data_IF_255725779058
#
_entry.id   IF_255725779058
#
_cell.length_a   1.000
_cell.length_b   1.000
_cell.length_c   1.000
_cell.angle_alpha   90.00
_cell.angle_beta   90.00
_cell.angle_gamma   90.00
#
_symmetry.space_group_name_H-M   'P 1'
#
loop_
_entity.id
_entity.type
_entity.pdbx_description
1 polymer ?
#
# COMPACT_ATOMS: atom_id res chain seq x y z
N UNK A 1 14.65 12.26 22.84
CA UNK A 1 15.35 12.95 21.61
C UNK A 1 15.49 11.52 20.25
N UNK A 2 16.48 10.90 19.52
CA UNK A 2 16.27 10.76 18.61
C UNK A 2 15.21 9.19 18.22
N UNK A 3 14.29 8.80 19.50
CA UNK A 3 13.04 8.38 19.43
C UNK A 3 12.17 9.32 19.08
N UNK A 4 11.97 10.32 19.63
CA UNK A 4 10.75 11.43 19.57
C UNK A 4 10.93 12.20 18.05
N UNK A 5 11.82 12.11 17.30
CA UNK A 5 12.37 12.27 16.21
C UNK A 5 11.85 11.15 15.15
N UNK A 6 11.89 10.24 15.32
CA UNK A 6 11.73 9.06 14.83
C UNK A 6 9.76 9.35 14.88
N UNK A 7 9.76 8.96 15.98
CA UNK A 7 8.04 9.19 15.99
C UNK A 7 7.34 10.06 15.46
N UNK A 8 7.84 11.48 15.16
CA UNK A 8 7.24 12.14 14.83
C UNK A 8 7.24 12.07 13.14
N UNK A 9 8.43 11.75 12.63
CA UNK A 9 8.56 11.33 11.44
C UNK A 9 7.64 9.96 10.83
N UNK A 10 7.72 9.20 11.82
CA UNK A 10 6.37 8.11 11.13
C UNK A 10 4.95 8.99 11.20
N UNK A 11 4.90 9.68 11.65
CA UNK A 11 3.51 10.55 11.67
C UNK A 11 3.25 11.53 10.25
N UNK A 12 4.63 12.07 9.61
CA UNK A 12 4.82 12.27 8.01
C UNK A 12 5.16 11.40 7.50
N UNK A 13 5.12 10.02 7.42
CA UNK A 13 5.02 9.13 6.42
C UNK A 13 4.28 7.88 5.88
N UNK A 14 3.63 7.88 4.99
CA UNK A 14 2.38 7.46 4.43
C UNK A 14 3.04 6.14 4.13
N UNK A 15 1.68 5.23 3.84
CA UNK A 15 1.73 3.80 2.65
C UNK A 15 1.20 4.30 1.68
N UNK A 16 1.91 3.56 -0.01
CA UNK A 16 1.53 3.48 -1.09
C UNK A 16 1.90 1.81 -1.48
N UNK A 17 -0.10 1.75 -1.26
CA UNK A 17 0.40 -0.03 -1.73
C UNK A 17 -0.36 -0.01 -3.36
N UNK A 18 0.45 -0.27 -4.41
CA UNK A 18 0.39 -0.78 -5.69
C UNK A 18 -0.25 -1.60 -6.31
N UNK A 19 -1.85 -1.69 -6.30
CA UNK A 19 -2.55 -2.87 -6.54
C UNK A 19 -2.90 -3.22 -7.91
N UNK A 20 -2.59 -2.37 -9.13
CA UNK A 20 -3.02 -2.40 -10.33
C UNK A 20 -2.33 -3.67 -10.92
N UNK A 21 -2.52 -3.57 -12.50
CA UNK A 21 -1.79 -4.46 -13.14
C UNK A 21 -2.95 -5.47 -13.76
N UNK A 22 -2.34 -5.81 -15.02
CA UNK A 22 -3.15 -7.50 -15.46
C UNK A 22 -2.97 -8.55 -14.64
N UNK A 23 -2.59 -8.90 -14.19
CA UNK A 23 -1.95 -10.33 -13.33
C UNK A 23 -2.16 -11.02 -14.58
N UNK A 24 -1.29 -10.87 -15.45
CA UNK A 24 -1.19 -11.96 -16.53
C UNK A 24 -0.26 -13.21 -16.55
N UNK A 25 0.35 -13.03 -16.12
CA UNK A 25 1.29 -14.18 -15.44
C UNK A 25 0.59 -15.22 -14.30
N UNK A 26 -0.07 -14.49 -13.47
CA UNK A 26 -0.74 -15.23 -12.00
C UNK A 26 -2.31 -15.67 -13.08
N UNK A 27 -2.63 -15.56 -14.00
CA UNK A 27 -3.91 -16.05 -14.54
C UNK A 27 -5.25 -15.51 -13.94
N UNK A 28 -5.04 -14.66 -12.98
CA UNK A 28 -5.98 -14.77 -11.90
C UNK A 28 -5.30 -13.27 -11.11
N UNK A 29 -6.45 -12.52 -10.69
CA UNK A 29 -6.34 -10.94 -10.12
C UNK A 29 -5.26 -11.44 -8.91
N UNK A 30 -4.06 -11.20 -8.66
CA UNK A 30 -3.02 -11.42 -7.60
C UNK A 30 -3.49 -10.34 -6.44
N UNK A 31 -4.28 -9.88 -6.09
CA UNK A 31 -4.55 -9.14 -4.99
C UNK A 31 -5.68 -9.91 -4.15
N UNK A 32 -6.46 -11.14 -4.87
CA UNK A 32 -7.22 -11.73 -4.26
C UNK A 32 -6.55 -13.56 -4.15
N UNK A 33 -5.38 -13.36 -4.34
CA UNK A 33 -4.76 -14.78 -4.21
C UNK A 33 -4.44 -14.98 -2.90
N UNK A 34 -4.94 -16.45 -1.77
CA UNK A 34 -4.40 -16.55 -1.02
C UNK A 34 -2.71 -16.65 -0.47
N UNK A 35 -3.02 -15.93 0.47
CA UNK A 35 -1.58 -15.91 1.33
C UNK A 35 -1.70 -16.45 2.71
N UNK A 36 -1.96 -17.37 3.39
CA UNK A 36 -1.17 -17.35 4.59
C UNK A 36 -2.86 -17.19 5.56
N UNK A 37 -4.09 -18.10 4.32
CA UNK A 37 -5.52 -18.21 4.86
C UNK A 37 -6.14 -16.55 4.50
N UNK A 38 -5.51 -15.45 3.75
CA UNK A 38 -5.92 -14.18 3.89
C UNK A 38 -5.56 -13.70 2.50
N UNK A 39 -6.72 -12.80 1.52
CA UNK A 39 -6.46 -12.18 0.54
C UNK A 39 -4.88 -11.74 0.34
N UNK A 40 -4.20 -11.43 -0.66
CA UNK A 40 -2.87 -10.84 -0.52
C UNK A 40 -2.75 -9.28 -0.68
N UNK A 41 -4.30 -8.59 -0.96
CA UNK A 41 -4.10 -7.01 -0.37
C UNK A 41 -4.29 -6.94 0.50
N UNK A 42 -5.09 -8.00 1.29
CA UNK A 42 -5.43 -7.66 3.09
C UNK A 42 -3.57 -8.19 3.91
N UNK A 43 -3.35 -8.96 3.32
CA UNK A 43 -1.63 -9.42 4.02
C UNK A 43 -1.18 -8.73 3.90
N UNK A 44 -0.51 -7.53 2.56
CA UNK A 44 0.09 -6.67 2.27
C UNK A 44 -0.56 -4.91 2.91
N UNK A 45 -1.57 -4.91 2.70
CA UNK A 45 -2.20 -3.67 4.06
C UNK A 45 -1.78 -4.01 5.87
N UNK A 46 -1.63 -4.83 6.04
CA UNK A 46 -1.81 -5.34 7.57
C UNK A 46 0.06 -4.88 7.66
N UNK A 47 0.80 -5.66 6.78
CA UNK A 47 2.08 -5.44 6.85
C UNK A 47 2.51 -3.96 6.81
N UNK A 48 1.96 -3.40 5.83
CA UNK A 48 2.58 -1.42 5.56
C UNK A 48 1.72 -0.72 6.61
N UNK A 49 0.79 -1.38 7.57
CA UNK A 49 0.26 -0.73 8.97
C UNK A 49 0.70 -1.06 9.72
N UNK A 50 1.79 -1.91 10.05
CA UNK A 50 3.02 -1.71 11.16
C UNK A 50 3.85 -0.86 11.07
N UNK A 51 3.88 -0.45 9.82
CA UNK A 51 4.80 1.00 9.93
C UNK A 51 4.59 2.26 9.80
N UNK A 52 3.40 2.22 9.23
CA UNK A 52 2.47 3.63 9.06
C UNK A 52 1.09 3.97 9.25
N UNK A 53 0.53 4.56 9.43
CA UNK A 53 -0.95 5.22 10.01
C UNK A 53 -1.92 4.89 8.98
N UNK A 54 -1.97 5.60 8.20
CA UNK A 54 -2.21 6.04 6.71
C UNK A 54 -1.90 5.15 5.46
N UNK A 55 -2.53 4.13 4.56
CA UNK A 55 -2.73 3.91 3.45
C UNK A 55 -3.10 4.41 2.56
N UNK A 56 -2.55 4.32 1.32
CA UNK A 56 -3.31 5.00 0.20
C UNK A 56 -3.05 3.57 -0.69
N UNK A 57 -4.26 2.53 -1.21
CA UNK A 57 -3.91 1.37 -2.40
C UNK A 57 -4.38 2.18 -3.20
N UNK A 58 -3.86 2.05 -4.34
CA UNK A 58 -3.90 2.44 -6.02
C UNK A 58 -4.34 1.14 -6.66
N UNK A 59 -5.76 1.14 -7.38
CA UNK A 59 -6.19 0.15 -8.32
C UNK A 59 -6.37 0.37 -9.64
N UNK A 60 -6.55 -0.13 -10.49
CA UNK A 60 -7.39 0.08 -12.29
C UNK A 60 -8.58 0.65 -11.86
N UNK A 61 -9.13 1.41 -13.12
CA UNK A 61 -10.42 1.55 -13.36
C UNK A 61 -11.11 0.26 -13.25
N UNK A 62 -12.15 0.40 -12.75
CA UNK A 62 -13.20 -0.86 -12.54
C UNK A 62 -13.05 -2.10 -11.69
N UNK A 63 -11.38 -2.07 -11.32
CA UNK A 63 -10.87 -3.37 -11.02
C UNK A 63 -11.54 -3.56 -9.63
N UNK A 64 -12.32 -4.99 -9.22
CA UNK A 64 -12.99 -5.45 -7.97
C UNK A 64 -11.65 -5.74 -7.50
N UNK A 65 -11.70 -5.41 -5.82
CA UNK A 65 -10.68 -5.88 -4.38
C UNK A 65 -11.60 -6.66 -3.53
N UNK A 66 -10.69 -8.07 -2.90
CA UNK A 66 -11.35 -8.73 -2.20
C UNK A 66 -11.80 -7.44 -1.27
N UNK A 67 -13.10 -8.06 -0.47
CA UNK A 67 -13.87 -7.48 0.83
C UNK A 67 -12.32 -7.41 1.85
N UNK A 68 -12.03 -6.09 2.56
CA UNK A 68 -11.68 -5.48 4.06
C UNK A 68 -12.11 -5.77 5.10
N UNK A 69 -11.32 -6.77 6.27
CA UNK A 69 -11.78 -6.25 7.79
C UNK A 69 -11.96 -4.80 7.82
N UNK A 70 -12.67 -4.15 8.89
CA UNK A 70 -13.25 -3.03 9.26
C UNK A 70 -12.20 -2.69 9.83
N UNK A 71 -11.42 -3.21 10.67
CA UNK A 71 -10.52 -2.53 11.32
C UNK A 71 -8.86 -2.53 10.21
N UNK A 72 -8.68 -3.01 8.99
CA UNK A 72 -8.01 -2.83 8.37
C UNK A 72 -8.67 -1.67 6.96
N UNK A 73 -9.90 -0.98 7.07
CA UNK A 73 -10.49 0.00 6.62
C UNK A 73 -10.21 1.38 6.80
N UNK A 74 -10.21 1.17 8.16
CA UNK A 74 -10.43 2.78 9.05
C UNK A 74 -9.73 3.94 8.34
N UNK A 75 -8.34 2.98 7.87
CA UNK A 75 -7.07 4.04 7.57
C UNK A 75 -6.75 3.93 5.98
N UNK A 76 -7.19 3.03 5.24
CA UNK A 76 -6.96 3.24 4.04
C UNK A 76 -8.12 3.57 3.02
N UNK A 77 -7.41 4.44 1.93
CA UNK A 77 -7.45 5.32 0.87
C UNK A 77 -7.52 4.27 -0.08
N UNK A 78 -8.42 3.94 -1.01
CA UNK A 78 -8.78 3.30 -2.42
C UNK A 78 -8.68 4.36 -3.13
N UNK A 79 -7.98 4.74 -3.86
CA UNK A 79 -7.64 4.87 -5.33
C UNK A 79 -7.84 4.75 -6.31
N UNK A 80 -8.37 5.63 -7.86
CA UNK A 80 -8.07 4.55 -9.41
C UNK A 80 -7.05 5.41 -10.11
N UNK A 81 -6.46 4.35 -10.68
CA UNK A 81 -5.78 4.73 -11.96
C UNK A 81 -6.59 6.05 -13.07
N UNK A 82 -6.05 6.89 -13.89
CA UNK A 82 -6.74 7.47 -14.53
C UNK A 82 -7.66 6.60 -15.87
N UNK A 83 -6.61 6.01 -16.18
CA UNK A 83 -6.61 5.16 -17.39
C UNK A 83 -6.52 3.54 -16.73
N UNK A 84 -6.96 2.37 -17.66
CA UNK A 84 -6.51 1.23 -17.25
C UNK A 84 -5.38 0.82 -17.68
N UNK A 85 -4.21 0.14 -16.62
CA UNK A 85 -2.50 -0.12 -16.41
C UNK A 85 -1.81 0.41 -17.28
N UNK A 86 -1.69 2.27 -16.93
CA UNK A 86 -0.63 2.75 -17.42
C UNK A 86 0.43 2.77 -16.55
N UNK A 87 1.02 1.66 -16.12
CA UNK A 87 2.14 0.88 -15.98
C UNK A 87 2.45 1.54 -13.96
N UNK A 88 3.78 1.44 -13.21
CA UNK A 88 3.76 1.55 -12.06
C UNK A 88 3.96 3.28 -11.87
N UNK A 89 4.64 3.84 -12.48
CA UNK A 89 4.87 5.17 -12.58
C UNK A 89 3.79 6.17 -12.37
N UNK A 90 2.91 5.90 -12.85
CA UNK A 90 1.48 6.57 -12.88
C UNK A 90 0.78 6.32 -11.90
N UNK A 91 0.35 4.57 -11.13
CA UNK A 91 0.43 4.13 -10.05
C UNK A 91 0.77 5.00 -9.10
N UNK A 92 2.39 5.64 -8.81
CA UNK A 92 2.93 6.15 -7.46
C UNK A 92 2.49 7.57 -8.20
N UNK A 93 2.41 8.40 -9.18
CA UNK A 93 1.94 8.96 -9.05
C UNK A 93 0.41 9.44 -8.61
N UNK A 94 -0.17 8.68 -8.97
CA UNK A 94 -1.52 8.47 -8.51
C UNK A 94 -2.13 8.43 -6.85
N UNK A 95 -1.05 7.32 -6.38
CA UNK A 95 -1.12 7.66 -5.05
C UNK A 95 -0.44 8.81 -4.50
N UNK A 96 0.53 8.93 -4.70
CA UNK A 96 1.46 10.14 -4.14
C UNK A 96 0.41 11.28 -4.15
N UNK A 97 -0.42 11.91 -4.97
CA UNK A 97 -1.09 12.96 -5.12
C UNK A 97 -2.78 12.41 -4.30
N UNK A 98 -2.80 11.44 -4.00
CA UNK A 98 -3.95 11.10 -2.87
C UNK A 98 -3.76 11.29 -1.49
N UNK A 99 -2.64 11.51 -1.42
CA UNK A 99 -1.70 11.91 0.34
C UNK A 99 -2.20 13.30 0.56
N UNK A 100 -2.22 13.17 1.98
CA UNK A 100 -2.41 14.51 2.50
C UNK A 100 -1.06 15.63 2.66
N UNK A 101 -0.94 16.78 1.99
CA UNK A 101 -0.05 17.61 2.36
C UNK A 101 0.92 17.71 3.15
N UNK A 102 0.81 16.88 4.53
CA UNK A 102 1.72 17.08 5.53
C UNK A 102 2.64 15.54 5.25
N UNK A 103 2.03 15.23 4.48
CA UNK A 103 2.81 13.94 4.21
C UNK A 103 4.32 14.34 3.16
N UNK A 104 5.65 13.95 4.35
CA UNK A 104 6.45 14.64 3.11
C UNK A 104 7.66 13.20 2.61
N UNK A 105 7.11 11.61 2.69
CA UNK A 105 7.88 10.70 2.46
C UNK A 105 6.50 9.42 2.31
N UNK A 106 6.60 8.66 1.43
CA UNK A 106 5.60 7.21 1.42
C UNK A 106 6.81 6.30 1.19
N UNK A 107 6.00 4.78 1.64
CA UNK A 107 6.47 3.39 1.64
C UNK A 107 5.66 3.30 0.80
N UNK A 108 6.63 2.44 -0.42
CA UNK A 108 5.67 2.21 -1.34
C UNK A 108 6.26 0.64 -2.06
N UNK A 109 4.92 0.15 -1.91
CA UNK A 109 5.10 -1.31 -1.95
C UNK A 109 3.72 -1.91 -3.22
N UNK A 110 4.28 -3.25 -3.91
CA UNK A 110 3.25 -3.97 -4.95
C UNK A 110 2.58 -4.61 -3.92
N UNK A 111 1.53 -5.11 -4.73
CA UNK A 111 0.57 -6.04 -3.71
C UNK A 111 1.27 -7.20 -3.93
N UNK A 112 2.12 -7.52 -5.13
CA UNK A 112 2.73 -8.92 -5.43
C UNK A 112 4.02 -9.39 -4.32
N UNK A 113 4.39 -8.04 -3.91
CA UNK A 113 5.50 -8.51 -2.61
C UNK A 113 5.71 -8.77 -1.63
N UNK A 114 4.78 -10.33 -1.36
CA UNK A 114 4.38 -10.93 0.31
C UNK A 114 5.53 -10.58 0.64
N UNK A 115 6.61 -11.31 0.41
CA UNK A 115 8.01 -11.64 1.39
C UNK A 115 8.48 -10.45 2.17
N UNK A 116 7.86 -9.23 1.83
CA UNK A 116 8.31 -7.95 2.61
C UNK A 116 8.40 -8.21 3.79
N UNK A 117 9.25 -8.16 5.00
CA UNK A 117 9.33 -8.29 6.22
C UNK A 117 8.93 -6.40 7.06
N UNK A 118 8.01 -6.71 7.87
CA UNK A 118 7.74 -5.41 8.17
C UNK A 118 8.74 -4.34 8.80
N UNK A 119 9.50 -5.12 9.36
CA UNK A 119 10.81 -4.84 10.31
C UNK A 119 11.74 -4.31 8.89
N UNK A 120 11.70 -4.65 7.65
CA UNK A 120 12.55 -4.09 6.68
C UNK A 120 11.99 -2.58 6.72
N UNK A 121 9.98 -2.44 6.60
CA UNK A 121 9.63 -0.81 6.79
C UNK A 121 10.35 -0.28 7.92
N UNK A 122 9.86 -0.50 9.06
CA UNK A 122 10.53 0.37 10.38
C UNK A 122 11.89 0.39 10.45
N UNK A 123 12.91 -0.53 9.75
CA UNK A 123 13.76 0.28 9.73
C UNK A 123 14.37 1.35 8.37
N UNK A 124 13.58 1.49 7.47
CA UNK A 124 13.21 2.26 6.69
C UNK A 124 12.91 3.72 6.95
N UNK A 125 12.03 3.87 8.14
CA UNK A 125 11.85 4.95 8.08
C UNK A 125 12.62 5.94 9.05
N UNK A 126 13.88 5.18 9.48
CA UNK A 126 15.07 5.67 9.97
C UNK A 126 16.30 6.58 9.30
N UNK A 127 16.54 5.58 7.72
CA UNK A 127 17.02 6.62 6.94
C UNK A 127 16.18 8.39 6.94
#
# INVERSE_FOLDING_TARGET
>A
MAAEVHEERAGRVAGILLCGGQSRRMGRPKEWLDFGGVPLLEHMLRHLREAVREVVVVAAPGQSLPPLPREVVSSVRLVRDPVPYPGPLVGLLTGWLALPPEVEAALVLAVDMPGVPPALLRQWLQW
#
